data_IF_646850332835
#
_entry.id   IF_646850332835
#
_cell.length_a   1.000
_cell.length_b   1.000
_cell.length_c   1.000
_cell.angle_alpha   90.00
_cell.angle_beta   90.00
_cell.angle_gamma   90.00
#
_symmetry.space_group_name_H-M   'P 1'
#
loop_
_entity.id
_entity.type
_entity.pdbx_description
1 polymer ?
#
# COMPACT_ATOMS: atom_id res chain seq x y z
N UNK A 1 -13.11 -10.43 15.84
CA UNK A 1 -12.11 -11.61 14.99
C UNK A 1 -12.47 -11.32 13.87
N UNK A 2 -11.16 -11.14 13.21
CA UNK A 2 -11.41 -10.64 11.49
C UNK A 2 -10.88 -11.85 11.03
N UNK A 3 -10.91 -13.31 11.34
CA UNK A 3 -10.50 -14.89 10.59
C UNK A 3 -11.19 -14.88 9.60
N UNK A 4 -11.00 -14.46 8.60
CA UNK A 4 -10.86 -14.99 7.38
C UNK A 4 -9.72 -16.29 7.46
N UNK A 5 -10.61 -17.67 7.70
CA UNK A 5 -10.19 -19.25 7.46
C UNK A 5 -8.74 -19.57 7.02
N UNK A 6 -8.08 -18.55 6.07
CA UNK A 6 -6.74 -18.64 5.85
C UNK A 6 -5.73 -17.00 5.89
N UNK A 7 -5.97 -16.18 6.34
CA UNK A 7 -5.47 -14.86 6.31
C UNK A 7 -6.31 -13.65 7.20
N UNK A 8 -4.74 -13.03 7.53
CA UNK A 8 -5.18 -12.07 8.67
C UNK A 8 -5.41 -10.43 8.06
N UNK A 9 -6.64 -9.96 8.27
CA UNK A 9 -6.84 -8.23 7.95
C UNK A 9 -6.53 -7.37 8.68
N UNK A 10 -5.53 -6.40 8.48
CA UNK A 10 -4.86 -5.48 9.47
C UNK A 10 -5.66 -4.16 8.67
N UNK A 11 -5.63 -2.93 9.28
CA UNK A 11 -5.09 -1.73 8.89
C UNK A 11 -4.19 -1.17 8.57
N UNK A 12 -3.82 -1.04 7.08
CA UNK A 12 -2.88 -0.83 6.20
C UNK A 12 -2.11 1.11 6.30
N UNK A 13 -3.52 2.34 6.23
CA UNK A 13 -3.00 3.30 6.16
C UNK A 13 -4.24 3.84 7.00
N UNK A 14 -4.16 4.34 7.84
CA UNK A 14 -5.09 4.77 8.77
C UNK A 14 -5.90 5.79 8.15
N UNK A 15 -7.09 6.16 7.08
CA UNK A 15 -7.43 7.57 6.95
C UNK A 15 -8.77 7.53 6.48
N UNK A 16 -9.63 7.80 6.90
CA UNK A 16 -11.10 8.12 6.33
C UNK A 16 -11.51 10.19 6.40
N UNK A 17 -9.72 11.02 6.05
CA UNK A 17 -10.40 12.42 5.89
C UNK A 17 -9.32 12.80 4.76
N UNK A 18 -9.13 13.63 4.55
CA UNK A 18 -8.78 14.59 3.41
C UNK A 18 -6.80 14.46 3.74
N UNK A 19 -6.30 13.93 2.76
CA UNK A 19 -4.96 13.87 2.75
C UNK A 19 -4.13 15.49 2.19
N UNK A 20 -3.84 15.89 2.67
CA UNK A 20 -2.90 17.57 2.23
C UNK A 20 -1.45 17.37 2.99
N UNK A 21 -0.74 16.56 3.52
CA UNK A 21 0.59 16.17 3.45
C UNK A 21 1.08 14.29 3.48
N UNK A 22 2.06 14.43 3.90
CA UNK A 22 2.82 13.27 3.23
C UNK A 22 2.46 12.74 4.68
N UNK A 23 1.67 11.18 4.70
CA UNK A 23 0.71 10.09 5.87
C UNK A 23 1.67 8.71 5.70
N UNK A 24 2.18 8.49 6.95
CA UNK A 24 2.69 7.43 7.29
C UNK A 24 1.72 6.32 7.87
N UNK A 25 1.85 4.91 7.43
CA UNK A 25 0.60 3.75 7.56
C UNK A 25 1.16 3.46 9.15
N UNK A 26 0.38 1.95 9.18
CA UNK A 26 0.41 1.03 10.68
C UNK A 26 1.81 0.16 10.23
N UNK A 27 2.52 0.18 10.90
CA UNK A 27 4.01 -0.98 11.15
C UNK A 27 3.07 -2.37 11.14
N UNK A 28 3.06 -2.93 10.07
CA UNK A 28 2.52 -4.56 9.78
C UNK A 28 3.61 -5.47 9.72
N UNK A 29 2.86 -6.47 11.16
CA UNK A 29 3.80 -7.44 11.31
C UNK A 29 3.18 -9.13 10.41
N UNK A 30 4.56 -9.26 9.56
CA UNK A 30 4.34 -10.52 8.78
C UNK A 30 4.58 -11.56 9.28
N UNK A 31 4.67 -11.84 10.25
CA UNK A 31 4.75 -13.53 11.48
C UNK A 31 3.93 -14.52 10.60
N UNK A 32 4.15 -15.74 10.74
CA UNK A 32 3.63 -16.77 9.38
C UNK A 32 2.60 -16.19 8.24
N UNK A 33 3.19 -15.41 7.49
CA UNK A 33 2.73 -14.93 6.55
C UNK A 33 3.62 -14.97 5.71
N UNK A 34 3.66 -15.08 4.34
CA UNK A 34 4.36 -14.80 3.40
C UNK A 34 4.34 -13.65 2.20
N UNK A 35 2.94 -13.06 2.17
CA UNK A 35 2.31 -12.56 1.18
C UNK A 35 1.14 -11.34 2.43
N UNK A 36 1.32 -10.10 1.38
CA UNK A 36 -0.03 -8.91 1.90
C UNK A 36 -0.07 -8.84 0.26
N UNK A 37 -1.51 -8.67 0.46
CA UNK A 37 -2.10 -8.19 -0.53
C UNK A 37 -2.58 -6.57 0.24
N UNK A 38 -2.59 -5.15 -0.53
CA UNK A 38 -2.73 -4.49 -0.01
C UNK A 38 -3.52 -3.34 -1.07
N UNK A 39 -4.82 -3.59 -0.18
CA UNK A 39 -6.13 -2.43 -0.66
C UNK A 39 -5.94 -1.07 -0.88
N UNK A 40 -6.24 -0.39 -1.86
CA UNK A 40 -5.70 0.98 -1.62
C UNK A 40 -7.35 1.38 -1.97
N UNK A 41 -8.22 2.12 -1.17
CA UNK A 41 -8.95 3.35 -1.67
C UNK A 41 -9.20 4.75 -1.94
N UNK A 42 -9.04 4.91 -3.06
CA UNK A 42 -8.75 6.04 -3.27
C UNK A 42 -9.99 7.02 -3.07
N UNK A 43 -10.69 7.97 -2.78
CA UNK A 43 -11.47 8.94 -2.60
C UNK A 43 -11.53 10.00 -3.36
N UNK A 44 -12.15 11.28 -3.04
CA UNK A 44 -12.16 12.28 -3.86
C UNK A 44 -10.53 13.40 -4.05
N UNK A 45 -10.11 13.44 -5.17
CA UNK A 45 -9.17 14.16 -5.46
C UNK A 45 -9.71 15.65 -6.23
N UNK A 46 -9.16 16.53 -5.75
CA UNK A 46 -9.74 18.08 -6.37
C UNK A 46 -8.52 18.42 -6.91
N UNK A 47 -7.18 18.31 -6.76
CA UNK A 47 -5.95 19.31 -6.74
C UNK A 47 -4.88 18.47 -7.64
N UNK A 48 -4.78 16.99 -7.64
CA UNK A 48 -4.37 16.26 -8.11
C UNK A 48 -3.93 16.63 -9.58
N UNK A 49 -2.63 16.75 -10.35
CA UNK A 49 -2.04 16.93 -11.06
C UNK A 49 -0.99 16.50 -11.33
N UNK A 50 -0.04 16.78 -12.73
CA UNK A 50 1.30 16.52 -13.03
C UNK A 50 2.44 16.78 -11.94
N UNK A 51 2.26 17.84 -11.28
CA UNK A 51 2.82 18.46 -10.32
C UNK A 51 2.75 18.41 -9.23
N UNK A 52 1.16 18.14 -8.78
CA UNK A 52 1.11 17.75 -7.56
C UNK A 52 0.30 16.72 -7.49
N UNK A 53 0.83 15.92 -6.63
CA UNK A 53 0.31 14.13 -6.87
C UNK A 53 0.48 13.65 -5.54
N UNK A 54 0.26 12.70 -4.91
CA UNK A 54 0.55 11.71 -4.31
C UNK A 54 0.93 9.99 -4.88
N UNK A 55 2.04 9.73 -3.97
CA UNK A 55 2.36 8.44 -4.69
C UNK A 55 2.58 7.43 -3.12
N UNK A 56 1.88 6.35 -3.40
CA UNK A 56 1.57 5.41 -2.52
C UNK A 56 2.57 4.68 -2.92
N UNK A 57 3.43 3.82 -2.16
CA UNK A 57 4.76 3.05 -1.64
C UNK A 57 4.49 2.35 -0.59
N UNK A 58 5.13 0.87 -0.72
CA UNK A 58 5.76 0.31 0.61
C UNK A 58 7.54 0.31 0.89
N UNK A 59 7.27 0.46 2.41
CA UNK A 59 8.66 0.10 2.66
C UNK A 59 8.65 -0.81 3.57
N UNK A 60 9.59 -1.71 3.48
CA UNK A 60 9.45 -2.80 4.50
C UNK A 60 11.35 -3.13 5.30
N UNK A 61 11.32 -3.84 6.57
CA UNK A 61 12.27 -4.00 7.24
C UNK A 61 12.05 -4.86 8.50
N UNK A 62 13.45 -5.51 8.49
CA UNK A 62 13.22 -6.48 9.83
C UNK A 62 13.36 -5.66 11.14
N UNK A 63 13.43 -4.47 11.56
CA UNK A 63 13.46 -4.11 12.79
C UNK A 63 11.88 -3.42 12.94
N UNK A 64 11.56 -3.86 14.41
CA UNK A 64 9.71 -3.82 14.62
C UNK A 64 10.10 -2.18 14.70
N UNK A 65 10.26 -0.94 14.61
CA UNK A 65 10.41 0.30 14.54
C UNK A 65 10.88 0.81 13.08
N UNK A 66 10.98 -0.35 12.48
CA UNK A 66 11.56 0.14 11.08
C UNK A 66 12.73 1.14 10.46
N UNK A 67 13.55 0.64 11.52
CA UNK A 67 14.89 1.16 11.70
C UNK A 67 15.83 0.83 9.99
N UNK A 68 16.49 1.48 9.52
CA UNK A 68 16.98 0.68 8.26
C UNK A 68 16.14 0.12 7.15
N UNK A 69 14.50 0.68 7.28
CA UNK A 69 13.66 0.25 6.09
C UNK A 69 13.88 0.45 4.58
N UNK A 70 13.89 0.13 3.84
CA UNK A 70 14.32 -0.26 2.76
C UNK A 70 12.91 0.00 1.80
N UNK A 71 12.62 0.59 0.76
CA UNK A 71 11.86 0.78 -0.36
C UNK A 71 11.88 -0.78 -0.84
N UNK A 72 10.09 -0.92 -1.28
CA UNK A 72 9.81 -2.51 -1.66
C UNK A 72 10.22 -2.24 -3.49
N UNK A 73 10.13 -2.87 -4.01
CA UNK A 73 10.76 -2.83 -5.52
C UNK A 73 10.24 -4.10 -5.78
N UNK A 74 10.34 -4.28 -7.51
CA UNK A 74 9.59 -5.45 -8.10
C UNK A 74 11.32 -6.75 -8.04
N UNK A 75 12.35 -6.20 -7.66
CA UNK A 75 13.77 -7.17 -7.17
C UNK A 75 13.28 -8.02 -5.79
N UNK A 76 13.14 -6.78 -5.01
CA UNK A 76 12.82 -7.14 -3.25
C UNK A 76 11.23 -7.47 -2.85
N UNK A 77 10.30 -7.46 -3.26
CA UNK A 77 9.07 -8.20 -3.24
C UNK A 77 7.54 -7.39 -3.41
N UNK A 78 7.97 -6.32 -3.96
CA UNK A 78 6.66 -5.61 -4.92
C UNK A 78 6.36 -5.80 -6.17
N UNK A 79 5.04 -6.22 -5.59
CA UNK A 79 3.96 -7.41 -6.70
C UNK A 79 3.10 -6.09 -7.42
N UNK A 80 2.52 -5.70 -8.56
CA UNK A 80 2.19 -4.78 -9.41
C UNK A 80 3.18 -3.94 -9.26
N UNK A 81 2.52 -2.55 -9.24
CA UNK A 81 3.60 -1.19 -9.08
C UNK A 81 2.65 -0.33 -8.18
N UNK A 82 3.88 0.80 -7.60
CA UNK A 82 3.57 1.56 -6.73
C UNK A 82 2.56 2.69 -7.39
N UNK A 83 1.20 3.20 -6.79
CA UNK A 83 0.32 3.78 -6.97
C UNK A 83 0.41 5.41 -7.24
N UNK A 84 0.21 5.88 -8.19
CA UNK A 84 0.60 7.05 -7.93
C UNK A 84 -0.84 8.43 -8.68
N UNK A 85 -1.34 9.12 -7.92
CA UNK A 85 -2.67 9.65 -8.11
C UNK A 85 -2.34 11.31 -8.65
N UNK A 86 -1.89 11.70 -9.43
CA UNK A 86 -1.90 12.60 -10.33
C UNK A 86 -2.48 13.21 -11.66
N UNK A 87 -3.80 12.09 -11.48
CA UNK A 87 -5.39 13.27 -12.20
C UNK A 87 -6.67 13.14 -11.15
N UNK A 88 -7.06 13.84 -11.53
CA UNK A 88 -8.56 13.78 -10.68
C UNK A 88 -9.82 12.67 -11.13
N UNK A 89 -9.09 12.35 -11.97
CA UNK A 89 -9.26 10.85 -13.01
C UNK A 89 -8.82 9.93 -12.21
N UNK A 90 -8.21 9.67 -11.07
CA UNK A 90 -7.56 8.86 -10.12
C UNK A 90 -8.82 9.02 -8.88
N UNK A 91 -9.57 9.31 -8.71
CA UNK A 91 -10.32 9.66 -7.43
C UNK A 91 -11.58 8.41 -7.75
N UNK A 92 -11.61 7.67 -6.37
CA UNK A 92 -13.09 7.08 -6.63
C UNK A 92 -12.85 5.52 -7.10
N UNK A 93 -11.42 5.20 -6.39
CA UNK A 93 -10.98 3.83 -7.30
C UNK A 93 -10.40 3.03 -6.55
N UNK A 94 -10.18 2.01 -6.46
CA UNK A 94 -9.15 0.71 -5.83
C UNK A 94 -8.47 0.38 -6.42
N UNK A 95 -7.48 0.54 -5.61
CA UNK A 95 -6.24 0.35 -6.34
C UNK A 95 -5.68 -1.18 -5.43
N UNK A 96 -4.65 -1.81 -6.24
CA UNK A 96 -4.22 -2.97 -5.31
C UNK A 96 -2.83 -3.30 -5.20
N UNK A 97 -1.74 -3.47 -4.17
CA UNK A 97 -0.11 -3.65 -4.07
C UNK A 97 -0.12 -4.72 -3.22
N UNK A 98 0.45 -5.54 -4.20
CA UNK A 98 1.36 -6.91 -3.63
C UNK A 98 2.64 -6.80 -3.00
N UNK A 99 2.79 -7.65 -1.67
CA UNK A 99 3.96 -7.84 -1.28
C UNK A 99 3.97 -9.23 -1.27
N UNK A 100 5.81 -9.56 -1.69
CA UNK A 100 6.52 -11.12 -1.54
C UNK A 100 7.66 -10.76 -1.37
N UNK A 101 7.79 -10.00 -0.29
CA UNK A 101 9.06 -9.95 -0.14
C UNK A 101 9.87 -10.99 1.35
N UNK A 102 11.13 -11.21 1.73
CA UNK A 102 11.59 -11.42 3.25
C UNK A 102 11.53 -11.22 4.25
N UNK A 103 11.40 -9.87 4.19
CA UNK A 103 11.28 -8.94 5.89
C UNK A 103 9.87 -9.16 6.36
N UNK A 104 10.22 -8.99 7.64
CA UNK A 104 9.11 -9.08 8.77
C UNK A 104 8.33 -8.11 8.99
N UNK A 105 8.57 -6.55 8.81
CA UNK A 105 7.76 -5.63 8.92
C UNK A 105 7.75 -4.93 7.60
N UNK A 106 6.60 -4.01 7.64
CA UNK A 106 6.13 -3.53 6.24
C UNK A 106 5.19 -2.46 6.50
N UNK A 107 5.49 -1.57 5.74
CA UNK A 107 4.73 -0.09 6.03
C UNK A 107 4.46 0.54 4.81
N UNK A 108 3.24 1.05 4.63
CA UNK A 108 2.68 1.78 3.62
C UNK A 108 2.97 3.34 3.54
N UNK A 109 3.15 4.31 2.64
CA UNK A 109 3.10 5.49 2.70
C UNK A 109 2.15 6.04 1.34
N UNK A 110 1.69 7.29 1.91
CA UNK A 110 1.24 8.28 0.98
C UNK A 110 2.22 9.45 0.88
N UNK A 111 3.00 9.49 -0.13
CA UNK A 111 3.94 10.79 -0.30
C UNK A 111 3.42 11.70 -0.68
N UNK A 112 3.30 13.12 -0.19
CA UNK A 112 3.02 14.14 -1.47
C UNK A 112 3.66 14.45 -1.76
N UNK A 113 3.92 15.19 -3.38
CA UNK A 113 4.69 15.71 -4.20
C UNK A 113 3.99 17.36 -4.39
N UNK A 114 4.49 18.37 -4.28
CA UNK A 114 3.54 19.64 -4.71
C UNK A 114 3.11 19.71 -3.48
N UNK A 115 1.54 20.53 -3.86
CA UNK A 115 0.31 20.57 -2.87
C UNK A 115 -0.31 19.81 -3.51
N UNK A 116 -1.27 18.83 -3.46
CA UNK A 116 -2.43 17.58 -3.71
C UNK A 116 -3.33 18.03 -2.16
N UNK A 117 -4.98 17.40 -2.82
CA UNK A 117 -5.58 16.98 -1.67
C UNK A 117 -6.23 16.22 -2.20
N UNK A 118 -6.27 14.61 -1.44
CA UNK A 118 -6.63 12.93 -1.64
C UNK A 118 -7.18 12.78 -0.76
N UNK A 119 -8.16 11.71 -0.48
CA UNK A 119 -8.80 10.60 0.29
C UNK A 119 -7.79 9.51 0.07
N UNK A 120 -7.23 9.25 0.99
CA UNK A 120 -6.69 7.64 0.84
C UNK A 120 -7.18 7.19 2.27
N UNK A 121 -7.11 5.61 2.04
CA UNK A 121 -7.69 4.92 3.34
C UNK A 121 -6.82 3.21 2.46
N UNK A 122 -5.74 2.44 3.29
CA UNK A 122 -5.75 1.03 3.11
C UNK A 122 -5.76 0.01 4.17
N UNK A 123 -5.90 -1.17 3.73
CA UNK A 123 -6.40 -1.94 4.20
C UNK A 123 -5.59 -3.26 3.48
N UNK A 124 -4.52 -4.15 3.99
CA UNK A 124 -3.96 -4.86 4.31
C UNK A 124 -4.68 -6.30 4.05
N UNK A 125 -4.35 -7.69 3.27
CA UNK A 125 -4.90 -9.04 4.09
C UNK A 125 -3.47 -9.43 4.25
N UNK A 126 -3.26 -10.48 4.73
CA UNK A 126 -1.65 -10.82 5.08
C UNK A 126 -2.37 -12.86 4.91
N UNK A 127 -1.36 -13.29 3.90
CA UNK A 127 -1.77 -14.98 3.40
C UNK A 127 -0.64 -15.62 3.92
N UNK A 128 -1.08 -16.80 4.78
CA UNK A 128 -0.08 -17.97 4.49
C UNK A 128 -0.02 -18.91 2.80
N UNK A 129 1.28 -18.71 2.18
CA UNK A 129 0.81 -19.02 0.47
C UNK A 129 2.52 -19.10 0.16
N UNK A 130 2.89 -20.17 -0.32
CA UNK A 130 3.90 -20.90 -1.90
C UNK A 130 3.67 -19.46 -2.68
N UNK A 131 4.87 -19.28 -3.41
CA UNK A 131 4.62 -18.23 -3.89
C UNK A 131 3.73 -18.58 -5.31
N UNK A 132 2.77 -17.98 -5.92
CA UNK A 132 2.71 -17.72 -7.40
C UNK A 132 1.69 -16.35 -7.51
N UNK A 133 2.12 -15.30 -8.20
CA UNK A 133 0.84 -14.86 -8.79
C UNK A 133 1.79 -14.04 -10.09
N UNK A 134 1.28 -14.09 -11.53
CA UNK A 134 1.94 -13.72 -12.39
C UNK A 134 0.95 -12.48 -12.90
N UNK A 135 1.29 -11.13 -13.54
CA UNK A 135 0.15 -10.00 -14.06
C UNK A 135 -0.87 -10.39 -14.48
N UNK A 136 -1.26 -11.24 -14.68
CA UNK A 136 -2.51 -11.32 -15.85
C UNK A 136 -3.89 -10.68 -15.53
N UNK A 137 -4.23 -10.80 -14.26
CA UNK A 137 -5.66 -10.83 -14.00
C UNK A 137 -6.10 -9.30 -13.61
N UNK A 138 -5.45 -8.55 -14.11
CA UNK A 138 -5.87 -7.14 -13.76
C UNK A 138 -6.82 -5.73 -15.15
N UNK A 139 -6.96 -6.73 -15.64
CA UNK A 139 -7.56 -6.20 -16.94
C UNK A 139 -8.75 -6.58 -17.68
N UNK A 140 -9.44 -6.81 -17.23
CA UNK A 140 -11.03 -6.52 -17.98
C UNK A 140 -12.01 -5.70 -16.91
#
# INVERSE_FOLDING_TARGET
MNGFNDGKIVNALNQAATLTATATGNIIDMQGFSVADILVQVGTSTTADGSNYFTVSLTHSDDSGMSGEEAVTSTNGLLGANLVINATGDANKVNHIGYNGNKRYIRLAATETGTASVQIAAVARLRSGAKPFSNTDIAS
#
